data_IF_845729287523
#
_entry.id   IF_845729287523
#
_cell.length_a   1.000
_cell.length_b   1.000
_cell.length_c   1.000
_cell.angle_alpha   90.00
_cell.angle_beta   90.00
_cell.angle_gamma   90.00
#
_symmetry.space_group_name_H-M   'P 1'
#
loop_
_entity.id
_entity.type
_entity.pdbx_description
1 polymer ?
#
# COMPACT_ATOMS: atom_id res chain seq x y z
N UNK A 1 56.37 63.61 1.41
CA UNK A 1 54.41 63.59 1.67
C UNK A 1 54.27 62.07 1.43
N UNK A 2 53.86 61.38 2.12
CA UNK A 2 53.10 59.67 1.57
C UNK A 2 51.76 60.10 1.46
N UNK A 3 50.97 59.56 0.11
CA UNK A 3 49.80 59.84 0.12
C UNK A 3 49.53 57.47 0.24
N UNK A 4 48.46 57.35 0.95
CA UNK A 4 48.02 56.39 1.45
C UNK A 4 47.25 56.35 0.83
N UNK A 5 46.63 55.46 -0.71
CA UNK A 5 45.25 54.80 -0.97
C UNK A 5 44.48 53.95 0.13
N UNK A 6 43.61 54.04 0.45
CA UNK A 6 42.26 52.86 1.25
C UNK A 6 41.58 52.52 0.34
N UNK A 7 42.15 51.18 -0.19
CA UNK A 7 41.38 50.66 -1.08
C UNK A 7 39.69 49.81 -0.01
N UNK A 8 38.60 50.38 -0.64
CA UNK A 8 37.58 49.50 0.15
C UNK A 8 36.85 48.38 0.07
N UNK A 9 36.80 47.63 0.47
CA UNK A 9 36.92 45.67 -0.14
C UNK A 9 35.08 46.21 0.38
N UNK A 10 34.17 46.19 -0.55
CA UNK A 10 32.96 45.84 -0.38
C UNK A 10 32.39 44.93 -0.70
N UNK A 11 31.87 43.89 0.58
CA UNK A 11 31.75 42.43 0.48
C UNK A 11 30.25 42.62 -0.09
N UNK A 12 29.72 42.12 -1.05
CA UNK A 12 28.11 41.87 -1.90
C UNK A 12 27.89 40.65 -0.94
N UNK A 13 26.60 40.88 -0.04
CA UNK A 13 25.96 39.75 0.61
C UNK A 13 24.56 39.18 -0.70
N UNK A 14 24.89 38.03 -1.24
CA UNK A 14 24.14 37.55 -1.83
C UNK A 14 22.91 37.12 -0.91
N UNK A 15 21.70 37.44 -0.66
CA UNK A 15 20.83 37.10 0.04
C UNK A 15 20.11 35.84 -1.09
N UNK A 16 20.20 34.37 -0.75
CA UNK A 16 19.85 33.61 -1.34
C UNK A 16 18.07 33.73 -1.29
N UNK A 17 17.46 34.12 -1.58
CA UNK A 17 15.87 33.91 -1.50
C UNK A 17 15.37 32.37 -1.69
N UNK A 18 15.16 31.58 -0.58
CA UNK A 18 14.39 30.66 -0.11
C UNK A 18 12.87 31.30 -1.20
N UNK A 19 12.86 30.30 -1.99
CA UNK A 19 11.20 29.85 -2.85
C UNK A 19 10.63 29.30 -1.90
N UNK A 20 9.48 30.32 -1.84
CA UNK A 20 8.25 29.82 -0.78
C UNK A 20 7.48 28.45 -1.19
N UNK A 21 7.42 27.32 0.21
CA UNK A 21 6.94 25.97 -0.58
C UNK A 21 6.01 25.97 -0.99
N UNK A 22 6.37 25.26 -2.28
CA UNK A 22 4.97 24.50 -3.34
C UNK A 22 4.06 23.99 -2.10
N UNK A 23 2.82 24.63 -2.54
CA UNK A 23 1.37 23.85 -2.23
C UNK A 23 1.31 22.65 -1.87
N UNK A 24 0.89 21.86 -1.54
CA UNK A 24 0.95 20.51 -1.53
C UNK A 24 -0.33 20.35 -2.80
N UNK A 25 0.14 19.19 -3.65
CA UNK A 25 -0.47 19.36 -4.74
C UNK A 25 -1.58 17.97 -4.16
N UNK A 26 -3.06 18.22 -4.48
CA UNK A 26 -4.28 17.41 -4.31
C UNK A 26 -3.44 16.12 -4.41
N UNK A 27 -3.47 15.16 -3.72
CA UNK A 27 -3.56 13.83 -4.37
C UNK A 27 -4.79 13.13 -5.01
N UNK A 28 -4.35 12.99 -6.37
CA UNK A 28 -5.33 12.80 -7.32
C UNK A 28 -5.30 11.00 -7.67
N UNK A 29 -5.10 10.50 -6.82
CA UNK A 29 -5.02 8.88 -7.06
C UNK A 29 -6.06 8.06 -6.47
N UNK A 30 -6.87 6.85 -7.54
CA UNK A 30 -7.78 6.01 -6.92
C UNK A 30 -7.06 5.72 -5.41
N UNK A 31 -7.94 5.64 -4.82
CA UNK A 31 -7.63 5.12 -3.29
C UNK A 31 -9.10 5.39 -2.05
N UNK A 32 -8.38 4.73 -0.84
CA UNK A 32 -8.84 4.95 0.24
C UNK A 32 -8.08 5.39 1.41
N UNK A 33 -8.33 6.33 1.98
CA UNK A 33 -8.62 7.32 3.19
C UNK A 33 -8.69 6.75 4.26
N UNK A 34 -7.17 7.11 5.08
CA UNK A 34 -7.35 5.70 6.90
C UNK A 34 -8.66 6.71 7.66
N UNK A 35 -9.25 5.88 8.43
CA UNK A 35 -10.06 6.62 9.26
C UNK A 35 -10.17 7.92 10.16
N UNK A 36 -8.80 8.12 9.99
CA UNK A 36 -8.38 9.21 10.89
C UNK A 36 -7.61 10.40 10.10
N UNK A 37 -7.87 10.37 8.22
CA UNK A 37 -7.65 11.23 7.29
C UNK A 37 -6.05 11.47 7.61
N UNK A 38 -5.39 10.99 8.32
CA UNK A 38 -3.86 11.15 8.10
C UNK A 38 -3.40 10.60 7.13
N UNK A 39 -3.27 9.54 6.57
CA UNK A 39 -3.02 8.66 5.15
C UNK A 39 -3.86 8.40 4.09
N UNK A 40 -3.06 8.11 3.13
CA UNK A 40 -4.29 7.46 1.64
C UNK A 40 -3.43 6.25 1.41
N UNK A 41 -4.01 5.33 1.10
CA UNK A 41 -3.84 3.93 0.28
C UNK A 41 -4.44 4.37 -1.23
N UNK A 42 -3.14 4.49 -2.21
CA UNK A 42 -4.14 4.38 -3.51
C UNK A 42 -3.57 3.51 -4.28
N UNK A 43 -4.25 2.56 -4.57
CA UNK A 43 -4.18 1.68 -5.89
C UNK A 43 -4.11 2.00 -6.93
N UNK A 44 -2.59 1.61 -8.08
CA UNK A 44 -2.90 2.31 -9.05
C UNK A 44 -2.99 1.08 -9.84
N UNK A 45 -3.66 0.93 -11.09
CA UNK A 45 -3.19 0.24 -12.42
C UNK A 45 -2.30 0.46 -13.37
N UNK A 46 -0.77 -0.80 -13.26
CA UNK A 46 -0.06 -0.67 -13.58
C UNK A 46 -0.15 -1.74 -14.69
N UNK A 47 0.49 -1.85 -15.88
CA UNK A 47 0.69 -2.52 -17.17
C UNK A 47 0.08 -1.68 -18.38
N UNK A 48 0.08 -2.66 -19.41
CA UNK A 48 -0.59 -2.13 -20.70
C UNK A 48 -1.50 -3.30 -20.94
N UNK A 49 -2.46 -4.11 -20.17
CA UNK A 49 -3.29 -5.25 -20.33
C UNK A 49 -4.55 -4.31 -21.70
N UNK A 50 -4.84 -5.26 -22.75
CA UNK A 50 -5.85 -4.48 -23.28
C UNK A 50 -7.11 -4.45 -22.82
N UNK A 51 -7.61 -5.31 -21.73
CA UNK A 51 -8.76 -5.01 -20.92
C UNK A 51 -8.40 -4.33 -19.51
N UNK A 52 -8.95 -3.20 -19.07
CA UNK A 52 -8.39 -3.22 -17.67
C UNK A 52 -8.65 -4.08 -16.53
N UNK A 53 -10.04 -4.92 -16.50
CA UNK A 53 -10.06 -5.50 -15.12
C UNK A 53 -8.37 -6.49 -14.87
N UNK A 54 -7.74 -6.89 -15.66
CA UNK A 54 -6.68 -7.58 -15.75
C UNK A 54 -5.72 -6.88 -15.68
N UNK A 55 -5.54 -5.40 -15.68
CA UNK A 55 -3.76 -4.77 -15.23
C UNK A 55 -3.73 -4.63 -13.99
N UNK A 56 -2.59 -5.17 -13.49
CA UNK A 56 -1.81 -5.52 -12.75
C UNK A 56 -1.53 -4.13 -11.72
N UNK A 57 -1.60 -4.35 -10.21
CA UNK A 57 -2.01 -3.12 -9.59
C UNK A 57 -0.29 -2.53 -8.58
N UNK A 58 -0.19 -1.48 -8.33
CA UNK A 58 0.98 -0.76 -7.26
C UNK A 58 0.12 -0.50 -5.92
N UNK A 59 0.21 -0.72 -5.05
CA UNK A 59 0.08 -0.09 -3.96
C UNK A 59 0.82 0.97 -3.02
N UNK A 60 0.48 2.41 -2.85
CA UNK A 60 1.52 3.37 -2.31
C UNK A 60 0.74 3.80 -1.13
N UNK A 61 1.16 3.86 -0.14
CA UNK A 61 0.66 4.32 1.06
C UNK A 61 1.42 6.31 1.09
N UNK A 62 0.72 6.80 1.27
CA UNK A 62 0.94 8.06 1.43
C UNK A 62 0.52 9.21 2.28
N UNK A 63 1.26 10.16 2.95
CA UNK A 63 0.75 11.14 3.75
C UNK A 63 -0.35 12.37 3.12
N UNK A 64 -0.66 13.02 3.97
CA UNK A 64 -1.88 14.10 3.03
C UNK A 64 -1.14 14.98 2.66
N UNK A 65 0.18 15.35 2.07
CA UNK A 65 0.95 16.15 1.27
C UNK A 65 1.34 15.16 -0.05
N UNK A 66 0.96 14.07 0.29
CA UNK A 66 1.28 13.42 -1.07
C UNK A 66 2.78 12.81 -1.16
N UNK A 67 3.30 12.58 0.01
CA UNK A 67 4.88 12.25 0.09
C UNK A 67 4.54 10.37 0.47
N UNK A 68 5.52 9.73 -0.37
CA UNK A 68 5.25 8.27 -0.57
C UNK A 68 5.73 7.67 0.17
N UNK A 69 5.03 7.09 1.94
CA UNK A 69 5.77 6.10 2.52
C UNK A 69 5.86 4.87 2.55
N UNK A 70 5.55 4.52 1.43
CA UNK A 70 5.26 2.94 1.20
C UNK A 70 5.26 2.59 -0.34
N UNK A 71 5.61 1.73 -0.82
CA UNK A 71 5.30 0.93 -2.04
C UNK A 71 5.16 -0.52 -2.03
N UNK A 72 3.87 -1.20 -3.01
CA UNK A 72 4.43 -2.51 -3.01
C UNK A 72 3.87 -2.97 -4.40
N UNK A 73 4.80 -2.84 -5.27
CA UNK A 73 4.20 -3.26 -7.02
C UNK A 73 3.87 -4.92 -6.75
N UNK A 74 3.01 -5.17 -7.61
CA UNK A 74 2.86 -6.30 -8.27
C UNK A 74 2.78 -6.45 -9.41
N UNK A 75 3.44 -5.72 -10.33
CA UNK A 75 3.74 -5.66 -11.64
C UNK A 75 4.91 -7.31 -12.14
N UNK A 76 4.70 -7.71 -13.20
CA UNK A 76 5.31 -8.72 -13.75
C UNK A 76 5.94 -8.18 -14.98
N UNK A 77 6.83 -8.51 -15.26
CA UNK A 77 7.91 -8.59 -16.75
C UNK A 77 6.92 -8.51 -17.80
N UNK A 78 5.68 -9.61 -18.05
CA UNK A 78 5.28 -9.85 -19.03
C UNK A 78 3.85 -9.03 -19.14
N UNK A 79 3.07 -8.61 -17.80
CA UNK A 79 1.91 -8.16 -17.61
C UNK A 79 0.90 -9.31 -17.40
N UNK A 80 1.17 -10.30 -17.35
CA UNK A 80 -0.01 -11.73 -16.78
C UNK A 80 0.85 -12.72 -15.92
N UNK A 81 1.81 -12.08 -15.14
CA UNK A 81 2.00 -13.12 -14.11
C UNK A 81 2.19 -12.61 -12.86
N UNK A 82 1.63 -11.05 -12.70
CA UNK A 82 1.45 -10.37 -11.75
C UNK A 82 -0.09 -10.58 -10.77
N UNK A 83 -0.61 -9.68 -10.35
CA UNK A 83 -1.65 -9.54 -9.33
C UNK A 83 -2.20 -7.92 -9.35
N UNK A 84 -3.69 -8.12 -9.56
CA UNK A 84 -4.28 -7.04 -9.02
C UNK A 84 -5.37 -6.64 -7.87
N UNK A 85 -4.99 -5.81 -7.28
CA UNK A 85 -6.15 -5.82 -6.10
C UNK A 85 -7.45 -5.49 -6.42
N UNK A 86 -8.43 -6.13 -5.55
CA UNK A 86 -9.71 -6.40 -5.57
C UNK A 86 -10.47 -6.08 -4.73
N UNK A 87 -10.11 -6.21 -3.70
CA UNK A 87 -10.22 -5.22 -2.17
C UNK A 87 -9.65 -4.50 -1.58
N UNK A 88 -9.88 -3.19 -0.98
CA UNK A 88 -9.16 -2.91 -0.17
C UNK A 88 -9.53 -1.88 0.97
N UNK A 89 -9.30 -1.90 2.19
CA UNK A 89 -9.91 -1.36 3.07
C UNK A 89 -9.08 -1.12 4.23
N UNK A 90 -9.28 0.21 4.98
CA UNK A 90 -8.38 0.59 6.51
C UNK A 90 -9.10 -0.13 7.65
N UNK A 91 -8.26 -0.52 8.33
CA UNK A 91 -8.88 -1.40 9.52
C UNK A 91 -9.28 0.14 11.05
N UNK A 92 -10.13 0.12 11.76
CA UNK A 92 -11.03 0.87 12.05
C UNK A 92 -10.16 1.59 13.14
N UNK A 93 -8.79 1.04 13.40
CA UNK A 93 -7.77 1.90 14.34
C UNK A 93 -7.12 2.42 13.46
N UNK A 94 -7.35 2.76 12.01
CA UNK A 94 -6.23 3.33 10.53
C UNK A 94 -4.73 2.98 11.33
N UNK A 95 -4.10 1.59 12.28
CA UNK A 95 -3.04 1.48 11.59
C UNK A 95 -2.42 0.24 10.89
N UNK A 96 -3.89 -0.53 10.12
CA UNK A 96 -3.54 -1.22 9.24
C UNK A 96 -4.48 -1.05 7.49
N UNK A 97 -3.54 -0.77 6.57
CA UNK A 97 -4.52 -0.87 5.20
C UNK A 97 -4.29 -2.54 4.91
N UNK A 98 -5.53 -3.15 4.46
CA UNK A 98 -5.94 -4.59 4.19
C UNK A 98 -6.00 -4.20 2.74
N UNK A 99 -5.52 -5.35 1.91
CA UNK A 99 -6.17 -5.71 0.35
C UNK A 99 -5.92 -7.39 -0.03
N UNK A 100 -6.81 -7.97 -0.81
CA UNK A 100 -6.54 -8.82 -1.22
C UNK A 100 -6.37 -8.64 -2.79
N UNK A 101 -5.77 -9.65 -3.51
CA UNK A 101 -5.46 -9.34 -4.86
C UNK A 101 -5.49 -10.47 -5.51
N UNK A 102 -5.97 -10.69 -7.13
CA UNK A 102 -6.01 -11.89 -7.81
C UNK A 102 -5.04 -12.04 -8.82
N UNK A 103 -4.59 -13.15 -9.32
CA UNK A 103 -3.52 -13.43 -10.29
C UNK A 103 -4.22 -12.46 -11.63
N UNK A 104 -3.29 -11.66 -12.51
CA UNK A 104 -3.60 -10.89 -13.39
C UNK A 104 -3.59 -11.83 -14.85
N UNK A 105 -2.85 -12.83 -15.38
CA UNK A 105 -3.68 -13.51 -16.12
C UNK A 105 -4.29 -15.25 -15.61
N UNK A 106 -5.06 -14.52 -14.91
CA UNK A 106 -5.87 -16.15 -14.44
C UNK A 106 -5.55 -17.32 -13.59
N UNK A 107 -4.09 -17.46 -13.20
CA UNK A 107 -3.12 -18.21 -12.49
C UNK A 107 -3.79 -18.81 -11.01
N UNK A 108 -3.87 -19.27 -10.58
CA UNK A 108 -4.29 -20.18 -9.36
C UNK A 108 -6.05 -18.93 -8.85
N UNK A 109 -7.25 -18.89 -9.84
CA UNK A 109 -8.35 -18.33 -9.41
C UNK A 109 -8.99 -18.52 -7.94
N UNK A 110 -8.78 -19.86 -7.39
CA UNK A 110 -9.11 -20.19 -6.26
C UNK A 110 -8.40 -18.81 -4.83
N UNK A 111 -6.91 -18.41 -5.02
CA UNK A 111 -6.22 -18.03 -4.27
C UNK A 111 -6.39 -16.49 -4.79
N UNK A 112 -6.54 -15.96 -3.21
CA UNK A 112 -7.13 -15.06 -2.94
C UNK A 112 -5.78 -13.98 -1.97
N UNK A 113 -4.52 -14.26 -2.59
CA UNK A 113 -3.19 -13.64 -1.41
C UNK A 113 -3.94 -12.39 -1.44
N UNK A 114 -4.22 -12.28 0.48
CA UNK A 114 -4.19 -11.01 1.42
C UNK A 114 -3.19 -10.15 1.96
N UNK A 115 -2.70 -9.26 1.70
CA UNK A 115 -2.02 -8.54 2.06
C UNK A 115 -2.56 -7.38 3.25
N UNK A 116 -1.91 -6.98 4.01
CA UNK A 116 -1.44 -5.59 5.12
C UNK A 116 -0.29 -4.93 4.81
N UNK A 117 -0.30 -3.40 5.17
CA UNK A 117 0.61 -2.44 5.22
C UNK A 117 0.46 -2.57 7.01
N UNK A 118 1.74 -2.39 7.58
CA UNK A 118 1.40 -2.03 9.14
C UNK A 118 2.03 -0.62 9.14
N UNK A 119 1.44 0.26 9.71
CA UNK A 119 1.67 1.42 9.82
C UNK A 119 2.97 2.12 10.84
N UNK A 120 3.18 1.35 11.35
CA UNK A 120 4.12 1.44 12.71
C UNK A 120 5.67 1.11 12.47
N UNK A 121 5.16 -0.07 11.48
CA UNK A 121 6.66 -0.77 11.02
C UNK A 121 6.74 -0.22 9.65
N UNK A 122 5.89 0.06 9.01
CA UNK A 122 5.63 0.83 7.78
C UNK A 122 6.47 0.12 6.38
N UNK A 123 5.74 -1.45 6.60
CA UNK A 123 5.95 -2.74 5.47
C UNK A 123 4.71 -3.03 5.60
N UNK A 124 4.59 -3.73 4.46
CA UNK A 124 3.81 -4.72 4.09
C UNK A 124 4.00 -6.03 4.59
N UNK A 125 3.01 -6.58 4.79
CA UNK A 125 3.62 -8.21 5.05
C UNK A 125 2.20 -8.95 3.94
N UNK A 126 2.33 -10.29 4.19
CA UNK A 126 1.18 -11.11 3.36
C UNK A 126 0.56 -11.66 4.83
N UNK A 127 -1.27 -11.95 4.62
CA UNK A 127 -1.69 -12.89 5.77
C UNK A 127 -1.67 -13.92 5.42
N UNK A 128 -1.78 -14.87 4.58
CA UNK A 128 -1.23 -16.07 4.31
C UNK A 128 -0.11 -16.59 4.79
N UNK A 129 0.84 -15.92 4.80
CA UNK A 129 1.89 -16.46 5.88
C UNK A 129 1.34 -17.22 7.48
N UNK A 130 0.34 -16.26 7.95
CA UNK A 130 0.30 -16.36 9.42
C UNK A 130 -1.33 -17.59 9.41
N UNK A 131 -2.34 -17.59 8.16
CA UNK A 131 -3.53 -17.65 8.12
C UNK A 131 -3.34 -19.27 7.46
N UNK A 132 -2.54 -19.05 6.54
CA UNK A 132 -2.43 -20.26 5.46
C UNK A 132 -3.42 -19.48 4.25
N UNK A 133 -3.61 -20.73 2.96
CA UNK A 133 -3.82 -19.57 1.78
C UNK A 133 -5.70 -18.75 1.57
N UNK A 134 -5.57 -18.03 1.88
CA UNK A 134 -6.54 -17.45 1.81
C UNK A 134 -7.88 -17.30 0.38
N UNK A 135 -8.93 -18.18 0.40
CA UNK A 135 -9.81 -18.67 -0.84
C UNK A 135 -10.99 -17.92 -1.12
N UNK A 136 -11.21 -16.25 -0.89
CA UNK A 136 -12.10 -15.89 -0.59
C UNK A 136 -11.26 -14.56 -1.10
N UNK A 137 -11.77 -13.62 -1.97
CA UNK A 137 -11.84 -12.48 -2.36
C UNK A 137 -12.05 -11.26 -0.82
N UNK A 138 -12.98 -11.73 0.02
CA UNK A 138 -13.70 -10.66 0.60
C UNK A 138 -13.20 -11.02 1.78
N UNK A 139 -12.34 -10.31 2.91
CA UNK A 139 -11.99 -10.46 4.43
C UNK A 139 -13.23 -9.63 5.37
N UNK A 140 -13.25 -9.27 6.53
CA UNK A 140 -13.77 -8.49 7.37
C UNK A 140 -12.68 -8.18 8.00
N UNK A 141 -12.90 -6.67 8.39
CA UNK A 141 -12.34 -5.84 9.16
C UNK A 141 -13.14 -5.51 10.43
N UNK A 142 -13.21 -6.12 11.64
CA UNK A 142 -13.54 -5.70 13.14
C UNK A 142 -12.35 -4.86 13.89
N UNK A 143 -13.20 -3.75 14.91
CA UNK A 143 -12.40 -3.04 15.39
C UNK A 143 -11.57 -3.96 17.16
N UNK A 144 -10.61 -3.61 17.41
CA UNK A 144 -9.43 -2.54 16.81
C UNK A 144 -9.04 -2.69 15.48
N UNK A 145 -8.63 -4.53 15.07
CA UNK A 145 -7.67 -4.84 14.56
C UNK A 145 -7.47 -5.98 14.04
N UNK A 146 -9.15 -6.76 14.12
CA UNK A 146 -9.07 -7.90 13.83
C UNK A 146 -9.47 -8.07 12.15
N UNK A 147 -8.78 -9.01 11.99
CA UNK A 147 -9.35 -9.23 10.09
C UNK A 147 -9.90 -10.95 10.66
N UNK A 148 -11.01 -11.04 9.38
CA UNK A 148 -11.53 -12.60 9.50
C UNK A 148 -11.39 -12.64 8.19
N UNK A 149 -10.71 -13.73 7.74
CA UNK A 149 -10.28 -14.38 6.33
C UNK A 149 -11.02 -16.00 6.04
N UNK A 150 -11.41 -16.33 4.79
CA UNK A 150 -11.44 -17.63 4.43
C UNK A 150 -10.46 -18.32 4.31
N UNK A 151 -9.74 -19.40 4.92
CA UNK A 151 -8.83 -20.36 4.32
C UNK A 151 -8.46 -21.64 3.61
N UNK A 152 -8.08 -22.12 3.08
CA UNK A 152 -7.99 -23.24 2.59
C UNK A 152 -8.37 -24.57 3.70
N UNK A 153 -8.89 -25.65 3.22
CA UNK A 153 -8.44 -26.72 3.82
C UNK A 153 -9.86 -26.32 5.26
N UNK A 154 -10.50 -27.68 5.81
CA UNK A 154 -10.84 -28.52 6.94
C UNK A 154 -10.02 -29.00 7.91
N UNK A 155 -10.61 -29.55 8.61
CA UNK A 155 -9.80 -30.55 9.81
C UNK A 155 -10.10 -31.78 9.36
N UNK A 156 -11.00 -31.81 8.21
CA UNK A 156 -10.92 -33.18 7.79
C UNK A 156 -10.30 -33.48 6.00
N UNK A 157 -10.13 -32.24 5.39
CA UNK A 157 -9.45 -32.15 4.10
C UNK A 157 -8.90 -30.79 4.27
N UNK A 158 -7.75 -30.80 4.44
CA UNK A 158 -6.52 -29.46 4.65
C UNK A 158 -6.70 -28.99 3.04
N UNK A 159 -6.80 -29.58 1.74
CA UNK A 159 -6.77 -29.61 0.61
C UNK A 159 -7.75 -28.97 -0.11
N UNK A 160 -9.07 -28.97 0.67
CA UNK A 160 -10.31 -28.25 0.48
C UNK A 160 -10.16 -26.80 -0.06
N UNK A 161 -10.29 -26.33 -0.92
CA UNK A 161 -10.53 -24.84 -1.50
C UNK A 161 -11.92 -24.39 -2.19
N UNK A 162 -12.98 -25.38 -1.63
CA UNK A 162 -14.21 -24.81 -2.07
C UNK A 162 -14.95 -24.63 -1.13
N UNK A 163 -14.33 -25.05 0.25
CA UNK A 163 -15.73 -24.88 1.81
C UNK A 163 -14.12 -24.13 2.44
N UNK A 164 -13.02 -24.44 3.02
CA UNK A 164 -12.11 -23.82 3.70
C UNK A 164 -12.92 -23.19 4.85
N UNK A 165 -12.34 -22.60 5.75
CA UNK A 165 -12.94 -22.71 7.38
C UNK A 165 -12.27 -21.07 7.58
N UNK A 166 -13.44 -20.45 8.27
CA UNK A 166 -12.92 -18.85 9.02
C UNK A 166 -11.64 -19.26 9.63
N UNK A 167 -10.61 -18.19 9.21
CA UNK A 167 -9.79 -17.71 10.18
C UNK A 167 -9.50 -16.19 10.77
N UNK A 168 -9.96 -16.01 11.57
CA UNK A 168 -10.00 -14.74 12.61
C UNK A 168 -8.10 -14.42 13.20
N UNK A 169 -7.88 -13.69 12.98
CA UNK A 169 -6.28 -13.11 13.82
C UNK A 169 -6.38 -11.41 14.13
N UNK A 170 -5.39 -11.28 14.96
CA UNK A 170 -5.74 -9.78 14.95
C UNK A 170 -4.42 -8.95 14.80
N UNK A 171 -4.33 -8.35 13.57
CA UNK A 171 -3.28 -7.96 12.67
C UNK A 171 -1.91 -6.91 13.38
N UNK A 172 -2.17 -6.56 14.28
CA UNK A 172 -0.86 -6.21 15.33
C UNK A 172 0.11 -7.32 16.16
N UNK A 173 -0.80 -8.51 16.35
CA UNK A 173 -0.38 -9.91 16.56
C UNK A 173 0.89 -10.41 15.45
N UNK A 174 0.50 -10.28 13.83
CA UNK A 174 1.04 -10.85 12.92
C UNK A 174 2.47 -10.28 13.20
N UNK A 175 3.63 -11.33 13.50
CA UNK A 175 5.27 -10.33 13.29
C UNK A 175 5.89 -11.17 12.35
#
# INVERSE_FOLDING_TARGET
>A
MRLSIIIGLSSLIIACAQQPPTPPHPITCPGVTSPDQQLRACVLSVGRHPNPPFNESSVEIRDMTGAILATKSFKSPDGEHGRNVQKAEWSPDSQFFVFSTASSGGHSPWHWQTYFYDRKRKVFKEVDDFTGPVIKRNFKLNAPDWIEVQVQGTASDPMDIANGHPEKRRLSALH
#
